data_IF_369773448634
#
_entry.id   IF_369773448634
#
_cell.length_a   1.000
_cell.length_b   1.000
_cell.length_c   1.000
_cell.angle_alpha   90.00
_cell.angle_beta   90.00
_cell.angle_gamma   90.00
#
_symmetry.space_group_name_H-M   'P 1'
#
loop_
_entity.id
_entity.type
_entity.pdbx_description
1 polymer ?
#
# COMPACT_ATOMS: atom_id res chain seq x y z
N UNK A 1 9.97 28.11 5.11
CA UNK A 1 11.56 28.01 6.08
C UNK A 1 12.13 27.03 5.86
N UNK A 2 13.14 26.03 5.64
CA UNK A 2 13.82 24.91 5.65
C UNK A 2 14.34 24.64 7.06
N UNK A 3 13.91 23.70 7.93
CA UNK A 3 14.46 23.55 9.35
C UNK A 3 16.53 23.00 8.58
N UNK A 4 17.04 23.16 9.79
CA UNK A 4 18.52 22.66 9.58
C UNK A 4 18.30 21.60 10.20
N UNK A 5 19.74 20.34 9.48
CA UNK A 5 19.70 19.76 9.98
C UNK A 5 19.94 19.50 11.56
N UNK A 6 20.61 20.52 11.60
CA UNK A 6 20.78 20.48 13.71
C UNK A 6 19.42 20.53 14.43
N UNK A 7 19.01 21.26 13.49
CA UNK A 7 17.32 21.84 14.31
C UNK A 7 16.97 20.41 14.14
N UNK A 8 17.08 19.36 12.98
CA UNK A 8 15.73 18.56 12.65
C UNK A 8 16.67 17.04 13.87
N UNK A 9 17.58 16.66 13.84
CA UNK A 9 18.83 16.24 14.98
C UNK A 9 18.14 16.24 16.55
N UNK A 10 18.20 17.57 16.67
CA UNK A 10 18.25 18.14 18.15
C UNK A 10 16.69 17.76 18.34
N UNK A 11 15.71 17.70 17.46
CA UNK A 11 14.31 17.57 17.99
C UNK A 11 14.09 16.19 17.43
N UNK A 12 14.67 15.44 17.13
CA UNK A 12 14.55 14.02 16.73
C UNK A 12 14.72 13.40 18.14
N UNK A 13 16.09 13.94 18.70
CA UNK A 13 16.86 13.32 20.00
C UNK A 13 15.81 13.45 21.16
N UNK A 14 15.38 14.49 21.13
CA UNK A 14 14.64 14.78 22.33
C UNK A 14 13.01 13.98 22.43
N UNK A 15 12.81 13.29 21.01
CA UNK A 15 11.24 12.56 21.37
C UNK A 15 12.04 11.10 21.75
N UNK A 16 13.03 10.91 21.60
CA UNK A 16 13.15 9.75 22.37
C UNK A 16 13.75 9.55 23.65
N UNK A 17 13.08 9.36 24.40
CA UNK A 17 12.70 9.19 25.72
C UNK A 17 12.19 7.17 26.12
N UNK A 18 13.00 6.74 26.20
CA UNK A 18 12.63 4.81 26.77
C UNK A 18 11.57 4.78 27.66
N UNK A 19 11.51 5.75 28.50
CA UNK A 19 10.10 5.71 29.67
C UNK A 19 8.84 6.23 29.10
N UNK A 20 8.72 6.65 28.34
CA UNK A 20 7.36 7.49 27.78
C UNK A 20 7.26 6.63 26.26
N UNK A 21 8.60 6.00 25.74
CA UNK A 21 7.87 5.00 24.86
C UNK A 21 7.34 4.18 25.11
N UNK A 22 7.79 3.03 26.36
CA UNK A 22 7.63 1.85 27.43
C UNK A 22 6.04 2.40 27.80
N UNK A 23 5.57 3.08 28.34
CA UNK A 23 4.36 3.77 28.88
C UNK A 23 3.40 3.68 27.72
N UNK A 24 3.47 4.41 26.64
CA UNK A 24 2.94 4.42 25.74
C UNK A 24 2.02 2.89 24.86
N UNK A 25 3.41 1.96 24.46
CA UNK A 25 3.10 0.69 23.77
C UNK A 25 2.68 -0.13 24.98
N UNK A 26 2.96 -0.24 25.94
CA UNK A 26 1.99 -0.73 27.10
C UNK A 26 0.45 -0.21 27.15
N UNK A 27 0.38 1.00 27.22
CA UNK A 27 -1.52 1.32 26.48
C UNK A 27 -1.87 0.62 25.65
N UNK A 28 -1.14 1.01 24.47
CA UNK A 28 -2.00 0.84 23.24
C UNK A 28 -1.67 -0.88 22.44
N UNK A 29 -1.00 -1.48 23.10
CA UNK A 29 -0.26 -2.94 23.27
C UNK A 29 -1.68 -3.66 22.50
N UNK A 30 -2.65 -3.67 23.20
CA UNK A 30 -4.07 -4.66 22.40
C UNK A 30 -4.68 -3.94 21.15
N UNK A 31 -5.10 -2.54 21.57
CA UNK A 31 -5.77 -2.07 20.34
C UNK A 31 -4.89 -1.67 18.96
N UNK A 32 -3.34 -2.10 19.31
CA UNK A 32 -2.65 -1.89 18.30
C UNK A 32 -2.38 -3.37 17.44
N UNK A 33 -2.83 -4.45 18.21
CA UNK A 33 -2.89 -6.02 17.87
C UNK A 33 -3.88 -6.03 17.13
N UNK A 34 -4.83 -5.64 17.70
CA UNK A 34 -6.16 -5.66 17.06
C UNK A 34 -6.19 -5.23 15.66
N UNK A 35 -6.01 -4.00 15.92
CA UNK A 35 -6.15 -3.27 14.27
C UNK A 35 -4.97 -3.76 13.35
N UNK A 36 -4.08 -4.38 13.94
CA UNK A 36 -2.90 -4.99 13.06
C UNK A 36 -3.00 -6.31 12.28
N UNK A 37 -4.34 -6.79 13.40
CA UNK A 37 -4.79 -8.16 12.80
C UNK A 37 -6.02 -7.97 11.53
N UNK A 38 -7.19 -7.17 11.96
CA UNK A 38 -7.88 -6.41 11.22
C UNK A 38 -7.61 -5.83 9.48
N UNK A 39 -6.53 -5.67 9.82
CA UNK A 39 -5.45 -4.72 8.58
C UNK A 39 -4.84 -5.80 7.88
N UNK A 40 -4.56 -7.05 8.47
CA UNK A 40 -3.89 -8.15 7.83
C UNK A 40 -4.72 -9.38 7.30
N UNK A 41 -5.91 -9.42 7.76
CA UNK A 41 -7.36 -9.66 7.10
C UNK A 41 -7.77 -9.37 6.42
N UNK A 42 -7.51 -8.20 6.25
CA UNK A 42 -8.04 -7.14 4.75
C UNK A 42 -7.12 -7.19 3.84
N UNK A 43 -5.72 -7.39 4.18
CA UNK A 43 -4.56 -7.46 3.57
C UNK A 43 -4.58 -8.73 2.41
N UNK A 44 -4.98 -10.45 3.32
CA UNK A 44 -4.43 -11.56 3.01
C UNK A 44 -5.64 -11.38 1.70
N UNK A 45 -6.71 -11.23 2.58
CA UNK A 45 -7.83 -11.81 1.29
C UNK A 45 -7.43 -10.72 0.31
N UNK A 46 -7.03 -9.35 0.17
CA UNK A 46 -6.80 -8.87 -1.35
C UNK A 46 -5.74 -9.56 -2.29
N UNK A 47 -4.88 -10.09 -1.41
CA UNK A 47 -3.47 -10.63 -1.92
C UNK A 47 -3.93 -11.85 -2.51
N UNK A 48 -4.96 -12.41 -2.45
CA UNK A 48 -5.06 -13.91 -2.31
C UNK A 48 -5.85 -13.71 -3.95
N UNK A 49 -6.79 -12.63 -3.86
CA UNK A 49 -7.71 -12.13 -4.83
C UNK A 49 -7.18 -11.61 -6.48
N UNK A 50 -5.77 -10.87 -5.62
CA UNK A 50 -5.06 -10.56 -6.73
C UNK A 50 -4.14 -11.65 -7.64
N UNK A 51 -3.74 -12.21 -6.46
CA UNK A 51 -2.85 -13.79 -6.61
C UNK A 51 -4.00 -14.65 -7.75
N UNK A 52 -4.78 -14.80 -7.85
CA UNK A 52 -5.90 -15.58 -8.47
C UNK A 52 -6.08 -15.09 -9.96
N UNK A 53 -6.36 -13.36 -9.90
CA UNK A 53 -6.07 -12.92 -11.63
C UNK A 53 -4.78 -13.13 -12.20
N UNK A 54 -3.75 -12.99 -11.32
CA UNK A 54 -2.18 -12.82 -11.65
C UNK A 54 -1.82 -14.49 -12.19
N UNK A 55 -2.15 -15.44 -11.50
CA UNK A 55 -1.96 -17.22 -11.97
C UNK A 55 -2.04 -17.64 -12.81
N UNK A 56 -3.91 -16.69 -12.96
CA UNK A 56 -4.80 -17.48 -14.46
C UNK A 56 -4.22 -16.70 -15.85
N UNK A 57 -3.58 -15.91 -15.78
CA UNK A 57 -2.38 -15.38 -16.98
C UNK A 57 -1.02 -15.69 -17.22
N UNK A 58 -1.12 -16.61 -16.60
CA UNK A 58 0.18 -17.63 -16.24
C UNK A 58 1.30 -16.72 -16.16
N UNK A 59 1.34 -15.68 -14.86
CA UNK A 59 2.21 -14.59 -15.07
C UNK A 59 3.75 -15.79 -14.38
N UNK A 60 5.07 -15.83 -14.80
CA UNK A 60 6.28 -16.05 -14.43
C UNK A 60 5.96 -16.19 -12.69
N UNK A 61 6.25 -17.09 -11.81
CA UNK A 61 6.32 -16.76 -10.03
C UNK A 61 7.12 -15.75 -9.97
N UNK A 62 8.39 -14.96 -10.39
CA UNK A 62 8.94 -14.03 -10.21
C UNK A 62 8.54 -12.71 -10.31
N UNK A 63 7.18 -12.82 -11.08
CA UNK A 63 6.69 -11.48 -11.22
C UNK A 63 5.29 -11.20 -10.55
N UNK A 64 5.35 -12.26 -10.06
CA UNK A 64 4.02 -12.15 -8.85
C UNK A 64 3.61 -11.00 -7.62
N UNK A 65 5.30 -11.12 -6.89
CA UNK A 65 4.83 -10.02 -5.67
C UNK A 65 5.04 -9.01 -6.67
N UNK A 66 5.70 -8.63 -8.04
CA UNK A 66 5.25 -6.90 -8.93
C UNK A 66 3.57 -6.60 -8.71
N UNK A 67 3.04 -7.81 -9.13
CA UNK A 67 2.00 -7.73 -9.54
C UNK A 67 0.84 -7.39 -7.87
N UNK A 68 0.92 -7.87 -6.85
CA UNK A 68 0.30 -8.20 -5.37
C UNK A 68 0.56 -6.32 -5.56
N UNK A 69 2.04 -6.13 -5.23
CA UNK A 69 2.10 -4.75 -4.87
C UNK A 69 1.95 -3.39 -5.84
N UNK A 70 1.39 -4.07 -7.09
CA UNK A 70 0.17 -2.91 -7.54
C UNK A 70 -1.03 -2.87 -6.52
N UNK A 71 -1.55 -4.28 -5.96
CA UNK A 71 -2.89 -4.73 -5.48
C UNK A 71 -2.48 -3.69 -4.15
N UNK A 72 -1.43 -3.78 -3.49
CA UNK A 72 -1.27 -3.29 -2.22
C UNK A 72 -1.44 -2.18 -2.09
N UNK A 73 -0.59 -1.01 -3.54
CA UNK A 73 -0.58 0.37 -3.94
C UNK A 73 -2.05 0.71 -3.89
N UNK A 74 -3.05 0.22 -4.52
CA UNK A 74 -4.04 0.26 -4.66
C UNK A 74 -4.94 0.11 -3.45
N UNK A 75 -4.99 -0.52 -2.33
CA UNK A 75 -5.38 -1.05 -1.41
C UNK A 75 -5.19 0.38 -0.33
N UNK A 76 -3.65 0.66 -0.64
CA UNK A 76 -3.40 2.14 0.31
C UNK A 76 -4.07 3.27 -0.22
N UNK A 77 -4.49 3.21 -1.48
CA UNK A 77 -5.19 4.58 -1.91
C UNK A 77 -6.41 4.50 -1.84
N UNK A 78 -7.21 3.52 -1.74
CA UNK A 78 -8.62 3.39 -1.43
C UNK A 78 -8.78 3.55 -0.61
N UNK A 79 -7.98 3.37 0.50
CA UNK A 79 -8.23 3.56 2.28
C UNK A 79 -8.13 5.37 2.49
N UNK A 80 -7.79 6.21 1.72
CA UNK A 80 -7.20 7.72 1.40
C UNK A 80 -7.91 8.48 0.83
N UNK A 81 -8.42 7.79 -0.64
CA UNK A 81 -9.03 8.81 -1.41
C UNK A 81 -10.13 7.80 -2.12
N UNK A 82 -11.54 8.11 -2.45
CA UNK A 82 -12.83 8.00 -2.95
C UNK A 82 -13.11 8.80 -4.30
N UNK A 83 -14.21 8.65 -5.39
CA UNK A 83 -14.30 9.29 -6.33
C UNK A 83 -13.40 9.51 -7.33
N UNK A 84 -13.83 10.54 -7.82
CA UNK A 84 -12.42 11.31 -9.16
C UNK A 84 -10.82 11.29 -8.54
N UNK A 85 -10.91 11.38 -7.41
CA UNK A 85 -9.39 11.48 -7.16
C UNK A 85 -8.22 9.96 -6.37
N UNK A 86 -9.34 9.09 -6.21
CA UNK A 86 -9.33 7.61 -6.16
C UNK A 86 -8.55 7.43 -7.80
N UNK A 87 -9.51 7.67 -8.63
CA UNK A 87 -9.47 6.95 -9.90
C UNK A 87 -8.32 7.67 -10.58
N UNK A 88 -7.88 8.94 -10.60
CA UNK A 88 -6.69 9.23 -11.18
C UNK A 88 -5.38 9.20 -10.10
N UNK A 89 -5.79 8.98 -8.56
CA UNK A 89 -4.18 8.09 -8.36
C UNK A 89 -4.03 7.27 -8.36
N UNK A 90 -4.92 6.53 -8.74
CA UNK A 90 -4.87 4.58 -9.24
C UNK A 90 -4.70 4.09 -10.44
N UNK A 91 -4.74 5.33 -11.23
CA UNK A 91 -4.44 5.17 -13.05
C UNK A 91 -3.10 5.60 -13.01
N UNK A 92 -2.74 6.93 -12.22
CA UNK A 92 -1.31 7.02 -12.45
C UNK A 92 -0.10 6.03 -11.17
N UNK A 93 -0.71 5.23 -10.55
CA UNK A 93 -0.12 4.27 -9.86
C UNK A 93 0.37 3.13 -10.79
N UNK A 94 -1.09 2.72 -11.39
CA UNK A 94 -0.77 1.49 -12.34
C UNK A 94 -0.28 2.42 -13.57
N UNK A 95 -0.20 3.34 -13.89
CA UNK A 95 0.88 3.40 -15.56
C UNK A 95 2.21 3.45 -14.91
N UNK A 96 2.69 4.22 -13.64
CA UNK A 96 3.65 3.96 -13.43
C UNK A 96 4.21 2.59 -13.15
N UNK A 97 3.81 1.11 -13.30
CA UNK A 97 4.01 -0.22 -12.58
C UNK A 97 3.98 -0.42 -14.27
N UNK A 98 2.65 -0.20 -15.04
CA UNK A 98 3.35 -0.68 -16.56
C UNK A 98 4.33 -0.22 -17.34
N UNK A 99 4.93 1.04 -17.09
CA UNK A 99 6.26 1.57 -17.39
C UNK A 99 7.36 0.86 -16.69
N UNK A 100 7.33 0.14 -15.91
CA UNK A 100 8.29 -0.73 -15.37
C UNK A 100 8.53 -1.76 -15.86
N UNK A 101 7.45 -2.01 -17.11
CA UNK A 101 7.65 -3.53 -17.48
C UNK A 101 6.55 -4.14 -17.22
N UNK A 102 5.48 -4.30 -16.59
CA UNK A 102 4.46 -5.02 -16.31
C UNK A 102 3.33 -4.96 -16.86
N UNK A 103 2.60 -5.63 -17.70
CA UNK A 103 1.64 -6.27 -18.73
C UNK A 103 0.34 -5.57 -18.52
N UNK A 104 0.02 -4.39 -18.93
CA UNK A 104 -0.70 -3.44 -19.08
C UNK A 104 -2.31 -4.36 -18.87
N UNK A 105 -2.28 -5.43 -19.85
CA UNK A 105 -3.79 -6.17 -19.34
C UNK A 105 -4.01 -6.85 -18.08
N UNK A 106 -3.02 -7.29 -17.89
CA UNK A 106 -2.73 -7.79 -16.56
C UNK A 106 -3.14 -6.81 -15.25
N UNK A 107 -2.55 -5.18 -15.66
CA UNK A 107 -2.79 -4.01 -14.64
C UNK A 107 -3.97 -3.71 -14.58
N UNK A 108 -4.27 -3.78 -16.43
CA UNK A 108 -5.99 -3.61 -16.03
C UNK A 108 -7.34 -4.43 -15.44
N UNK A 109 -6.76 -5.54 -15.16
CA UNK A 109 -7.65 -7.00 -14.72
C UNK A 109 -7.70 -6.18 -12.95
N UNK A 110 -6.21 -6.14 -12.45
CA UNK A 110 -6.51 -5.51 -11.38
C UNK A 110 -6.87 -4.31 -10.78
N UNK A 111 -7.11 -3.25 -12.06
CA UNK A 111 -7.87 -2.02 -11.63
C UNK A 111 -9.07 -2.42 -11.98
N UNK A 112 -9.81 -3.10 -12.65
CA UNK A 112 -11.03 -3.65 -12.19
C UNK A 112 -11.53 -4.11 -11.44
N UNK A 113 -10.64 -4.63 -10.45
CA UNK A 113 -11.33 -5.37 -9.24
C UNK A 113 -11.01 -4.09 -8.17
N UNK A 114 -10.32 -3.25 -8.02
CA UNK A 114 -10.50 -1.69 -8.01
C UNK A 114 -11.80 -0.91 -8.27
N UNK A 115 -12.63 -1.10 -9.38
CA UNK A 115 -13.59 -0.14 -9.87
C UNK A 115 -12.71 0.99 -10.74
N UNK A 116 -11.73 0.61 -11.01
CA UNK A 116 -11.28 1.92 -11.38
C UNK A 116 -11.08 1.44 -12.96
N UNK A 117 -11.17 2.61 -13.86
CA UNK A 117 -11.01 2.45 -16.00
C UNK A 117 -9.84 2.02 -15.75
N UNK A 118 -9.89 1.21 -17.54
CA UNK A 118 -8.81 0.64 -17.74
C UNK A 118 -7.85 1.86 -18.41
N UNK A 119 -6.47 1.16 -18.07
CA UNK A 119 -5.54 2.50 -19.01
C UNK A 119 -5.84 2.23 -20.42
N UNK A 120 -5.71 3.56 -20.78
CA UNK A 120 -5.88 3.68 -22.74
C UNK A 120 -4.28 2.89 -23.34
#
# INVERSE_FOLDING_TARGET
MVKSEVYRARKFQAKIDPEAIRLRITAYKDDMAEQQLQRQAELVSLEKDIKGIVETEGVPTILVPQYLNVGRQLWSLSGRFSGATFQAEATTTAKKWVDRGLSKDIVNKILAYFGVSPLP
#
